data_IF_040162701453
#
_entry.id   IF_040162701453
#
_cell.length_a   1.000
_cell.length_b   1.000
_cell.length_c   1.000
_cell.angle_alpha   90.00
_cell.angle_beta   90.00
_cell.angle_gamma   90.00
#
_symmetry.space_group_name_H-M   'P 1'
#
loop_
_entity.id
_entity.type
_entity.pdbx_description
1 polymer ?
#
# COMPACT_ATOMS: atom_id res chain seq x y z
N UNK A 1 6.60 -20.77 -35.85
CA UNK A 1 4.85 -20.59 -35.26
C UNK A 1 4.29 -21.49 -34.17
N UNK A 2 4.46 -22.47 -34.05
CA UNK A 2 3.97 -22.86 -32.71
C UNK A 2 5.07 -23.25 -31.92
N UNK A 3 6.34 -22.96 -31.99
CA UNK A 3 7.63 -23.03 -31.24
C UNK A 3 8.06 -21.45 -30.49
N UNK A 4 7.89 -20.62 -31.61
CA UNK A 4 7.83 -18.90 -30.84
C UNK A 4 6.85 -18.30 -30.10
N UNK A 5 5.43 -19.02 -30.30
CA UNK A 5 4.15 -19.00 -28.96
C UNK A 5 4.82 -19.69 -27.66
N UNK A 6 5.46 -20.59 -27.83
CA UNK A 6 5.62 -21.30 -26.70
C UNK A 6 6.72 -20.95 -25.95
N UNK A 7 7.73 -20.07 -26.94
CA UNK A 7 8.45 -19.56 -25.71
C UNK A 7 8.37 -18.02 -25.20
N UNK A 8 7.46 -17.57 -26.02
CA UNK A 8 6.90 -16.40 -25.60
C UNK A 8 5.82 -16.29 -24.33
N UNK A 9 5.27 -18.10 -24.13
CA UNK A 9 4.57 -17.96 -23.15
C UNK A 9 5.62 -18.02 -22.00
N UNK A 10 6.85 -19.25 -22.10
CA UNK A 10 7.35 -19.19 -21.39
C UNK A 10 8.55 -18.14 -20.34
N UNK A 11 8.69 -17.63 -21.45
CA UNK A 11 9.24 -16.02 -21.47
C UNK A 11 8.64 -15.02 -20.64
N UNK A 12 7.23 -14.90 -20.79
CA UNK A 12 6.09 -14.29 -19.83
C UNK A 12 6.04 -15.09 -18.51
N UNK A 13 5.88 -16.33 -18.59
CA UNK A 13 6.00 -17.28 -17.28
C UNK A 13 7.16 -16.81 -16.60
N UNK A 14 8.72 -17.31 -16.76
CA UNK A 14 9.80 -16.59 -16.28
C UNK A 14 9.49 -15.11 -16.09
N UNK A 15 8.99 -14.49 -16.25
CA UNK A 15 9.08 -13.10 -15.98
C UNK A 15 8.10 -12.62 -14.95
N UNK A 16 7.76 -13.51 -14.88
CA UNK A 16 6.51 -13.50 -13.82
C UNK A 16 6.44 -14.19 -12.50
N UNK A 17 7.56 -14.92 -12.39
CA UNK A 17 8.25 -15.66 -11.02
C UNK A 17 8.93 -15.32 -10.36
N UNK A 18 10.45 -14.38 -11.14
CA UNK A 18 11.08 -13.45 -10.17
C UNK A 18 10.94 -12.19 -10.13
N UNK A 19 10.06 -11.74 -9.40
CA UNK A 19 10.08 -10.18 -8.49
C UNK A 19 10.90 -9.91 -8.27
N UNK A 20 12.67 -9.32 -8.83
CA UNK A 20 13.02 -8.03 -7.43
C UNK A 20 12.70 -8.14 -6.74
N UNK A 21 12.80 -8.57 -5.32
CA UNK A 21 12.55 -8.44 -3.69
C UNK A 21 13.47 -7.81 -3.01
N UNK A 22 14.28 -7.82 -3.83
CA UNK A 22 15.59 -6.62 -2.68
C UNK A 22 15.09 -5.52 -2.81
N UNK A 23 15.75 -4.46 -2.08
CA UNK A 23 15.28 -3.03 -1.88
C UNK A 23 15.19 -1.90 -3.10
N UNK A 24 16.79 -2.19 -3.25
CA UNK A 24 16.79 -1.70 -4.74
C UNK A 24 15.84 -1.80 -5.93
N UNK A 25 15.45 -3.00 -6.27
CA UNK A 25 14.41 -3.52 -6.70
C UNK A 25 12.77 -2.93 -6.35
N UNK A 26 12.57 -2.91 -5.42
CA UNK A 26 11.03 -2.84 -4.80
C UNK A 26 10.94 -0.75 -4.71
N UNK A 27 12.58 0.03 -4.78
CA UNK A 27 12.19 1.27 -4.91
C UNK A 27 12.37 1.68 -6.43
N UNK A 28 12.99 0.78 -7.32
CA UNK A 28 12.31 1.01 -8.76
C UNK A 28 11.33 0.68 -8.78
N UNK A 29 10.14 -0.27 -8.37
CA UNK A 29 9.02 -0.64 -8.69
C UNK A 29 7.91 0.08 -8.39
N UNK A 30 8.54 0.80 -7.18
CA UNK A 30 7.54 1.84 -6.49
C UNK A 30 8.04 3.16 -6.67
N UNK A 31 8.72 3.99 -7.36
CA UNK A 31 8.98 5.08 -8.14
C UNK A 31 8.34 5.67 -8.86
N UNK A 32 8.25 7.09 -9.16
CA UNK A 32 6.83 7.26 -9.83
C UNK A 32 5.40 7.03 -9.81
N UNK A 33 4.85 6.88 -10.79
CA UNK A 33 3.61 6.06 -11.10
C UNK A 33 3.53 5.06 -10.46
N UNK A 34 4.57 4.04 -9.91
CA UNK A 34 4.57 2.57 -9.57
C UNK A 34 3.77 1.87 -10.11
N UNK A 35 3.10 0.91 -9.49
CA UNK A 35 3.02 -0.65 -10.22
C UNK A 35 1.10 -0.27 -10.34
N UNK A 36 0.72 -0.86 -11.58
CA UNK A 36 -1.28 -0.72 -11.92
C UNK A 36 -1.43 -1.82 -12.19
N UNK A 37 -3.11 -1.96 -11.40
CA UNK A 37 -3.47 -3.14 -11.08
C UNK A 37 -5.29 -2.75 -11.88
N UNK A 38 -5.50 -3.82 -12.56
CA UNK A 38 -7.18 -3.89 -12.64
C UNK A 38 -7.41 -4.45 -11.44
N UNK A 39 -8.62 -3.74 -11.27
CA UNK A 39 -9.50 -4.55 -9.67
C UNK A 39 -10.97 -3.73 -10.05
N UNK A 40 -11.95 -3.69 -8.95
CA UNK A 40 -13.03 -3.52 -8.71
C UNK A 40 -13.26 -3.00 -7.01
N UNK A 41 -14.06 -1.73 -7.20
CA UNK A 41 -14.48 -1.45 -5.76
C UNK A 41 -15.38 -2.14 -5.44
N UNK A 42 -15.43 -2.77 -4.36
CA UNK A 42 -16.33 -3.38 -3.53
C UNK A 42 -17.34 -2.30 -2.96
N UNK A 43 -16.60 -1.22 -2.37
CA UNK A 43 -17.13 -0.28 -1.41
C UNK A 43 -16.25 0.46 -0.22
N UNK A 44 -16.88 1.62 0.31
CA UNK A 44 -16.03 2.29 1.14
C UNK A 44 -17.42 1.96 2.67
N UNK A 45 -16.41 1.54 3.31
CA UNK A 45 -17.42 1.93 4.42
C UNK A 45 -16.72 2.59 5.70
N UNK A 46 -17.47 3.48 6.74
CA UNK A 46 -17.03 4.33 7.93
C UNK A 46 -16.41 3.60 9.07
N UNK A 47 -15.10 3.70 9.44
CA UNK A 47 -14.90 2.69 10.89
C UNK A 47 -14.56 3.33 11.95
N UNK A 48 -14.75 2.90 13.17
CA UNK A 48 -14.42 2.98 14.19
C UNK A 48 -13.27 3.29 15.03
N UNK A 49 -12.33 2.50 14.39
CA UNK A 49 -10.39 2.67 14.72
C UNK A 49 -9.71 2.37 13.37
N UNK A 50 -8.65 2.81 13.48
CA UNK A 50 -7.82 3.02 12.43
C UNK A 50 -7.32 1.10 12.09
N UNK A 51 -7.24 0.25 12.86
CA UNK A 51 -6.36 -0.80 12.71
C UNK A 51 -7.47 -2.10 13.69
N UNK A 52 -7.37 -3.44 12.95
CA UNK A 52 -8.32 -4.28 13.63
C UNK A 52 -8.42 -5.40 12.76
N UNK A 53 -8.59 -6.30 12.65
CA UNK A 53 -8.83 -7.82 11.80
C UNK A 53 -10.18 -7.86 11.85
N UNK A 54 -10.90 -8.20 12.36
CA UNK A 54 -12.24 -8.35 13.01
C UNK A 54 -13.06 -6.62 12.69
N UNK A 55 -12.65 -5.78 12.77
CA UNK A 55 -13.57 -4.42 12.18
C UNK A 55 -13.18 -4.25 11.02
N UNK A 56 -12.44 -5.40 10.26
CA UNK A 56 -12.14 -4.95 8.71
C UNK A 56 -12.82 -6.08 7.97
N UNK A 57 -13.21 -7.59 8.99
CA UNK A 57 -13.62 -8.29 8.47
C UNK A 57 -15.14 -8.56 8.39
N UNK A 58 -15.94 -7.18 9.46
CA UNK A 58 -17.14 -6.79 9.67
C UNK A 58 -17.58 -5.94 8.85
N UNK A 59 -16.52 -4.71 8.30
CA UNK A 59 -16.69 -3.95 7.13
C UNK A 59 -16.61 -4.50 5.66
N UNK A 60 -15.53 -5.85 5.52
CA UNK A 60 -15.79 -6.12 4.59
C UNK A 60 -16.89 -7.01 3.97
N UNK A 61 -17.52 -7.99 5.04
CA UNK A 61 -18.88 -8.58 5.13
C UNK A 61 -20.02 -7.58 4.84
N UNK A 62 -20.22 -6.32 5.49
CA UNK A 62 -21.24 -5.73 5.37
C UNK A 62 -21.07 -5.12 3.82
N UNK A 63 -19.87 -4.41 3.02
CA UNK A 63 -19.74 -4.09 1.80
C UNK A 63 -20.24 -5.11 0.95
N UNK A 64 -19.70 -6.38 1.34
CA UNK A 64 -20.11 -8.00 -0.08
C UNK A 64 -21.74 -8.15 0.36
N UNK A 65 -22.05 -7.59 1.13
CA UNK A 65 -23.58 -7.82 1.29
C UNK A 65 -24.69 -7.04 1.02
N UNK A 66 -23.98 -5.56 0.97
CA UNK A 66 -23.98 -4.48 -0.32
C UNK A 66 -24.15 -4.78 -1.40
N UNK A 67 -23.15 -5.31 -1.97
CA UNK A 67 -22.92 -4.99 -3.26
C UNK A 67 -23.15 -6.60 -4.10
N UNK A 68 -24.32 -7.23 -3.17
CA UNK A 68 -24.60 -8.49 -3.45
C UNK A 68 -26.13 -7.79 -3.83
N UNK A 69 -26.69 -7.45 -3.13
CA UNK A 69 -28.10 -6.41 -2.72
C UNK A 69 -27.88 -5.34 -3.90
N UNK A 70 -27.04 -4.97 -4.47
CA UNK A 70 -26.92 -3.40 -5.55
C UNK A 70 -26.96 -5.15 -6.86
N UNK A 71 -26.39 -6.44 -6.92
CA UNK A 71 -26.60 -7.04 -7.92
C UNK A 71 -27.39 -7.04 -8.02
N UNK A 72 -28.45 -7.62 -7.36
CA UNK A 72 -29.79 -8.41 -8.08
C UNK A 72 -30.65 -7.14 -8.11
N UNK A 73 -30.10 -6.01 -8.51
CA UNK A 73 -30.86 -4.70 -8.97
C UNK A 73 -30.23 -4.44 -10.23
N UNK A 74 -29.43 -5.65 -10.84
CA UNK A 74 -28.51 -4.92 -11.79
C UNK A 74 -27.28 -3.96 -11.69
N UNK A 75 -26.78 -3.63 -10.20
CA UNK A 75 -26.23 -2.92 -10.23
C UNK A 75 -24.48 -3.71 -10.17
N UNK A 76 -23.73 -3.22 -11.04
CA UNK A 76 -22.07 -4.12 -10.75
C UNK A 76 -21.11 -3.56 -10.13
N UNK A 77 -20.26 -3.78 -9.85
CA UNK A 77 -19.16 -3.10 -8.80
C UNK A 77 -18.47 -2.00 -10.16
N UNK A 78 -18.09 -1.23 -9.35
CA UNK A 78 -17.25 0.03 -10.23
C UNK A 78 -15.65 -1.21 -10.71
N UNK A 79 -15.09 -0.75 -12.18
CA UNK A 79 -14.07 -1.05 -12.66
C UNK A 79 -13.33 0.30 -12.12
N UNK A 80 -12.17 -0.12 -11.98
CA UNK A 80 -10.92 0.31 -11.47
C UNK A 80 -9.80 0.20 -11.77
N UNK A 81 -8.64 1.32 -11.98
CA UNK A 81 -7.49 1.36 -11.49
C UNK A 81 -6.76 1.45 -10.45
N UNK A 82 -6.09 0.40 -9.68
CA UNK A 82 -5.24 0.98 -9.01
C UNK A 82 -3.95 1.33 -8.95
N UNK A 83 -3.06 1.90 -8.82
CA UNK A 83 -1.96 2.45 -8.84
C UNK A 83 -0.94 2.47 -7.49
N UNK A 84 -0.51 1.98 -7.35
CA UNK A 84 0.52 1.35 -6.00
C UNK A 84 2.09 2.26 -5.77
N UNK A 85 2.57 3.10 -5.19
CA UNK A 85 3.66 3.78 -5.60
C UNK A 85 4.01 4.50 -4.15
N UNK A 86 4.96 5.00 -3.70
CA UNK A 86 5.42 5.78 -2.80
C UNK A 86 4.44 7.11 -2.39
N UNK A 87 3.53 7.39 -3.02
CA UNK A 87 2.89 8.63 -3.26
C UNK A 87 1.63 7.57 -2.62
N UNK A 88 1.32 6.49 -2.39
CA UNK A 88 0.30 5.81 -1.40
C UNK A 88 -0.23 5.07 -3.10
N UNK A 89 -1.71 4.28 -2.57
CA UNK A 89 -2.46 4.47 -3.44
C UNK A 89 -3.38 5.34 -4.29
N UNK A 90 -3.78 5.35 -5.16
CA UNK A 90 -4.22 5.99 -6.46
C UNK A 90 -5.31 5.10 -6.92
N UNK A 91 -6.48 5.62 -6.72
CA UNK A 91 -7.89 4.34 -7.72
C UNK A 91 -8.46 6.01 -8.98
N UNK A 92 -8.42 4.76 -9.90
CA UNK A 92 -9.16 5.73 -11.32
C UNK A 92 -9.79 4.62 -11.90
N UNK A 93 -11.13 5.41 -12.47
CA UNK A 93 -12.05 4.59 -13.13
C UNK A 93 -11.28 4.10 -14.25
N UNK A 94 -11.75 2.91 -14.43
CA UNK A 94 -11.12 2.32 -15.75
C UNK A 94 -11.98 2.52 -17.23
N UNK A 95 -12.94 3.18 -17.07
CA UNK A 95 -13.74 4.03 -18.17
C UNK A 95 -13.14 5.40 -18.71
N UNK A 96 -12.88 6.35 -17.69
CA UNK A 96 -12.97 7.27 -18.23
C UNK A 96 -11.31 8.27 -17.62
N UNK A 97 -10.49 7.25 -16.92
CA UNK A 97 -9.41 7.26 -16.26
C UNK A 97 -9.12 8.77 -15.30
N UNK A 98 -10.23 8.96 -15.14
CA UNK A 98 -10.58 9.64 -13.80
C UNK A 98 -10.04 9.33 -12.74
N UNK A 99 -9.35 10.23 -11.76
CA UNK A 99 -8.91 10.04 -10.30
C UNK A 99 -10.11 9.98 -9.63
N UNK A 100 -9.94 9.16 -8.85
CA UNK A 100 -11.27 8.66 -8.26
C UNK A 100 -11.18 8.90 -6.45
N UNK A 101 -10.14 8.50 -5.77
CA UNK A 101 -9.18 8.65 -4.71
C UNK A 101 -7.91 8.61 -4.79
N UNK A 102 -7.51 9.43 -3.85
CA UNK A 102 -5.81 8.97 -3.46
C UNK A 102 -5.75 8.56 -2.33
N UNK A 103 -4.96 7.92 -1.09
CA UNK A 103 -4.66 8.03 -0.42
C UNK A 103 -3.12 7.45 0.13
N UNK A 104 -2.44 8.88 0.64
CA UNK A 104 -1.21 8.65 0.68
C UNK A 104 -0.76 7.71 1.29
N UNK A 105 0.58 7.32 1.87
CA UNK A 105 0.64 6.27 2.37
C UNK A 105 0.56 6.70 4.09
N UNK A 106 1.00 8.18 4.39
CA UNK A 106 0.62 8.09 5.89
C UNK A 106 -0.30 8.02 6.50
N UNK A 107 -1.64 8.24 5.34
CA UNK A 107 -2.75 7.91 5.59
C UNK A 107 -3.60 6.86 5.55
N UNK A 108 -2.88 6.00 5.25
CA UNK A 108 -3.00 4.43 5.46
C UNK A 108 -2.32 3.77 6.36
N UNK A 109 -3.46 2.99 7.67
CA UNK A 109 -2.94 2.87 8.81
C UNK A 109 -3.01 1.40 8.70
N UNK A 110 -3.51 0.62 8.17
CA UNK A 110 -3.96 -0.83 7.94
C UNK A 110 -4.35 -1.24 6.43
N UNK A 111 -3.86 -3.08 6.34
CA UNK A 111 -4.37 -3.57 5.49
C UNK A 111 -4.91 -4.45 5.99
N UNK A 112 -6.10 -5.37 5.51
CA UNK A 112 -6.90 -6.32 5.62
C UNK A 112 -6.53 -7.51 4.64
N UNK A 113 -6.79 -8.65 4.47
CA UNK A 113 -6.84 -10.12 3.70
C UNK A 113 -8.16 -10.10 4.15
N UNK A 114 -8.89 -10.27 2.62
CA UNK A 114 -10.40 -11.20 3.20
C UNK A 114 -9.66 -12.71 3.12
N UNK A 115 -10.26 -13.17 4.32
CA UNK A 115 -10.30 -14.95 4.28
C UNK A 115 -10.73 -15.72 3.65
N UNK A 116 -12.15 -15.13 3.46
CA UNK A 116 -13.12 -15.77 2.60
C UNK A 116 -12.86 -16.00 0.94
N UNK A 117 -12.01 -14.75 0.40
CA UNK A 117 -11.89 -14.23 -1.38
C UNK A 117 -10.47 -14.05 -1.40
N UNK A 118 -9.51 -14.84 -1.74
CA UNK A 118 -8.36 -14.50 -1.77
C UNK A 118 -8.04 -13.61 -2.82
N UNK A 119 -9.29 -12.89 -3.36
CA UNK A 119 -8.62 -11.42 -4.27
C UNK A 119 -9.36 -10.67 -4.12
N UNK A 120 -9.54 -10.62 -2.80
CA UNK A 120 -10.22 -9.38 -2.19
C UNK A 120 -9.80 -9.49 -0.71
N UNK A 121 -9.12 -7.90 -1.18
CA UNK A 121 -8.58 -7.29 0.40
C UNK A 121 -9.24 -5.71 0.70
N UNK A 122 -8.50 -5.18 1.82
CA UNK A 122 -9.18 -3.62 1.82
C UNK A 122 -7.72 -3.22 3.24
N UNK A 123 -8.00 -1.98 2.83
CA UNK A 123 -6.96 -0.89 3.91
C UNK A 123 -8.17 -0.05 4.51
N UNK A 124 -7.46 0.10 5.82
CA UNK A 124 -7.56 1.36 6.37
C UNK A 124 -7.26 2.55 5.77
N UNK A 125 -7.72 4.00 5.95
CA UNK A 125 -7.35 5.07 5.80
C UNK A 125 -8.09 5.88 6.69
N UNK A 126 -7.60 6.85 6.41
CA UNK A 126 -7.98 8.54 7.11
C UNK A 126 -7.44 9.12 8.44
N UNK A 127 -8.13 10.29 9.25
CA UNK A 127 -7.37 10.93 9.84
C UNK A 127 -8.19 10.21 11.20
N UNK A 128 -7.68 10.28 12.38
CA UNK A 128 -7.75 10.30 14.22
C UNK A 128 -9.36 11.03 13.55
N UNK A 129 -10.50 10.13 14.30
CA UNK A 129 -12.02 9.80 14.36
C UNK A 129 -12.76 10.22 13.14
N UNK A 130 -12.59 10.02 12.11
CA UNK A 130 -12.59 9.52 10.08
C UNK A 130 -11.94 8.67 9.64
N UNK A 131 -11.77 7.51 10.01
CA UNK A 131 -11.20 6.29 9.43
C UNK A 131 -12.23 5.65 8.21
N UNK A 132 -11.80 5.06 7.07
CA UNK A 132 -12.74 4.52 6.18
C UNK A 132 -11.60 3.24 6.38
N UNK A 133 -12.61 2.16 5.69
CA UNK A 133 -12.64 1.17 5.12
C UNK A 133 -12.55 0.87 3.83
N UNK A 134 -11.77 1.00 2.78
CA UNK A 134 -11.78 0.75 1.39
C UNK A 134 -11.79 -1.04 1.12
N UNK A 135 -12.49 -1.39 0.77
CA UNK A 135 -12.63 -2.86 0.03
C UNK A 135 -12.50 -2.52 -1.67
N UNK A 136 -11.32 -3.97 -1.68
CA UNK A 136 -11.42 -3.99 -3.28
C UNK A 136 -11.23 -5.07 -3.57
N UNK A 137 -11.87 -5.42 -5.18
CA UNK A 137 -11.79 -7.16 -5.31
C UNK A 137 -10.84 -6.97 -6.74
N UNK A 138 -9.75 -7.67 -6.46
CA UNK A 138 -8.70 -7.48 -7.70
C UNK A 138 -9.01 -9.04 -8.84
N UNK A 139 -8.38 -8.66 -9.44
CA UNK A 139 -8.26 -10.06 -10.59
C UNK A 139 -7.60 -10.95 -10.45
N UNK A 140 -6.15 -10.42 -9.97
CA UNK A 140 -5.15 -11.32 -9.59
C UNK A 140 -4.75 -10.85 -8.01
N UNK A 141 -3.84 -11.97 -8.12
CA UNK A 141 -3.24 -11.95 -6.49
C UNK A 141 -2.02 -10.97 -6.24
N UNK A 142 -0.77 -10.75 -7.36
CA UNK A 142 0.36 -9.86 -6.37
C UNK A 142 -0.04 -8.78 -6.15
N UNK A 143 -0.55 -8.44 -6.08
CA UNK A 143 -1.14 -6.33 -5.54
C UNK A 143 -1.15 -6.50 -4.25
N UNK A 144 -1.81 -7.74 -3.34
CA UNK A 144 -1.76 -7.61 -1.69
C UNK A 144 -0.09 -8.08 -1.18
N UNK A 145 0.62 -8.20 -2.29
CA UNK A 145 2.66 -8.71 -1.79
C UNK A 145 2.90 -7.16 -1.83
N UNK A 146 2.67 -6.85 -3.32
CA UNK A 146 2.94 -4.92 -3.43
C UNK A 146 2.86 -4.50 -2.40
N UNK A 147 1.74 -4.47 -1.87
CA UNK A 147 1.12 -3.46 -0.91
C UNK A 147 2.27 -3.57 0.43
N UNK A 148 1.68 -5.40 0.89
CA UNK A 148 3.22 -5.30 2.13
C UNK A 148 4.05 -4.56 1.80
N UNK A 149 4.88 -5.08 0.54
CA UNK A 149 6.52 -4.55 0.49
C UNK A 149 6.64 -3.09 0.30
N UNK A 150 5.79 -2.51 0.04
CA UNK A 150 5.56 -1.16 -0.12
C UNK A 150 5.81 -0.52 1.17
N UNK A 151 4.51 -0.91 1.79
CA UNK A 151 4.59 -0.23 3.74
C UNK A 151 5.85 -0.83 4.36
N UNK A 152 6.23 -1.99 4.21
CA UNK A 152 7.36 -2.89 4.96
C UNK A 152 9.35 -1.95 4.94
N UNK A 153 8.83 -1.60 3.36
CA UNK A 153 9.92 -0.73 2.83
C UNK A 153 10.38 0.31 3.26
N UNK A 154 8.83 1.17 3.17
CA UNK A 154 8.93 2.56 3.57
C UNK A 154 9.06 2.39 5.61
N UNK A 155 8.33 1.81 6.19
CA UNK A 155 9.28 1.14 7.50
C UNK A 155 10.33 1.18 7.73
N UNK A 156 10.80 0.69 6.61
CA UNK A 156 12.38 0.25 7.44
C UNK A 156 13.17 1.27 6.89
N UNK A 157 13.16 2.25 5.92
CA UNK A 157 13.37 3.68 5.39
C UNK A 157 13.42 4.48 6.06
N UNK A 158 11.95 4.49 7.00
CA UNK A 158 11.93 5.81 7.97
C UNK A 158 12.55 5.21 9.37
N UNK A 159 12.79 3.97 9.49
CA UNK A 159 13.13 3.58 10.87
C UNK A 159 15.10 4.11 10.53
N UNK A 160 15.42 3.41 9.62
CA UNK A 160 17.26 4.13 9.27
C UNK A 160 17.12 5.41 9.38
N UNK A 161 16.60 6.09 8.65
CA UNK A 161 16.74 7.92 9.09
C UNK A 161 16.14 8.43 10.35
N UNK A 162 15.40 7.92 10.99
CA UNK A 162 15.12 8.36 12.71
C UNK A 162 16.54 7.98 13.36
N UNK A 163 16.72 6.65 12.84
CA UNK A 163 18.17 6.33 14.06
C UNK A 163 19.37 7.01 13.65
N UNK A 164 19.34 7.52 12.04
CA UNK A 164 20.48 8.88 11.59
C UNK A 164 20.49 9.97 11.89
N UNK A 165 19.20 10.53 12.56
CA UNK A 165 19.10 11.62 12.79
C UNK A 165 19.21 11.48 14.39
N UNK A 166 19.04 10.65 15.60
CA UNK A 166 19.62 10.16 16.19
C UNK A 166 20.87 10.54 16.78
N UNK A 167 21.76 9.44 15.99
CA UNK A 167 23.01 9.19 16.22
C UNK A 167 23.86 10.72 15.67
N UNK A 168 22.94 11.35 14.68
CA UNK A 168 23.72 12.45 14.72
C UNK A 168 23.44 13.78 15.90
N UNK A 169 22.36 13.41 16.26
CA UNK A 169 21.94 14.43 17.28
C UNK A 169 22.95 14.57 18.96
N UNK A 170 22.96 13.52 18.70
CA UNK A 170 23.97 12.83 19.86
C UNK A 170 26.04 12.76 19.81
N UNK A 171 25.89 13.04 18.11
CA UNK A 171 27.07 13.53 17.90
C UNK A 171 27.39 14.99 18.27
N UNK A 172 26.54 15.82 18.28
CA UNK A 172 26.20 17.14 17.90
C UNK A 172 25.81 17.91 19.65
N UNK A 173 25.67 16.78 20.29
CA UNK A 173 25.36 17.04 21.93
C UNK A 173 26.89 16.89 22.52
N UNK A 174 27.59 15.68 21.78
CA UNK A 174 29.08 15.47 22.14
C UNK A 174 29.85 16.38 21.98
N UNK A 175 29.71 16.99 20.88
CA UNK A 175 30.93 18.13 20.56
C UNK A 175 30.54 19.58 21.53
N UNK A 176 29.42 19.39 21.21
CA UNK A 176 29.09 20.86 22.09
C UNK A 176 29.81 20.58 23.96
N UNK A 177 29.34 19.45 24.47
CA UNK A 177 30.08 19.35 26.01
C UNK A 177 31.23 19.32 25.60
N UNK A 178 32.65 18.95 24.93
CA UNK A 178 33.38 18.67 25.03
C UNK A 178 33.94 20.26 24.37
N UNK A 179 33.48 21.10 23.48
CA UNK A 179 33.83 22.76 23.40
C UNK A 179 33.59 23.63 24.86
N UNK A 180 32.31 23.05 25.22
CA UNK A 180 32.14 23.69 26.71
C UNK A 180 33.00 23.49 27.55
N UNK A 181 33.42 22.31 28.18
CA UNK A 181 34.21 21.72 29.38
C UNK A 181 35.84 22.41 28.73
N UNK A 182 36.54 22.40 27.18
CA UNK A 182 37.56 23.28 27.60
C UNK A 182 37.92 24.62 27.62
N UNK A 183 36.65 25.24 27.36
CA UNK A 183 36.58 26.97 27.47
C UNK A 183 36.65 27.13 29.01
N UNK A 184 35.51 26.28 29.65
CA UNK A 184 35.45 26.46 31.22
C UNK A 184 36.91 25.62 32.10
N UNK A 185 37.81 25.18 31.41
CA UNK A 185 39.36 24.88 31.66
C UNK A 185 39.99 26.34 31.10
N UNK A 186 40.08 26.91 30.49
CA UNK A 186 40.79 27.59 30.30
C UNK A 186 40.53 29.65 31.34
N UNK A 187 39.29 29.71 31.39
CA UNK A 187 39.18 30.70 32.45
C UNK A 187 39.51 30.49 34.02
#
# INVERSE_FOLDING_TARGET
>A
RVTDLQVQVESQVLVHFSQDRTEAGLIKRFRGDGVRYKAKLIGIDEVTAARGDKLCQDSMMKLKGMASSARSKGEHKQRVFLTISFGGIKMYCERSGVLLHHHSVHEISYIAKDTRDHRAFGYVCGKEGHHRFVAIKTAQSPLIIDLRDLFTLIYDIKQREELEKKAQKDKQCEQAVYQVGTLIMHI
#
